data_IF_075118310563
#
_entry.id   IF_075118310563
#
_cell.length_a   1.000
_cell.length_b   1.000
_cell.length_c   1.000
_cell.angle_alpha   90.00
_cell.angle_beta   90.00
_cell.angle_gamma   90.00
#
_symmetry.space_group_name_H-M   'P 1'
#
loop_
_entity.id
_entity.type
_entity.pdbx_description
1 polymer ?
#
# COMPACT_ATOMS: atom_id res chain seq x y z
N UNK A 1 1.13 19.97 25.59
CA UNK A 1 1.36 19.98 24.30
C UNK A 1 1.27 18.76 23.34
N UNK A 2 1.04 17.18 24.61
CA UNK A 2 0.17 16.61 23.76
C UNK A 2 -1.25 16.96 23.93
N UNK A 3 -2.11 16.95 22.50
CA UNK A 3 -2.94 15.52 22.36
C UNK A 3 -2.20 16.04 20.58
N UNK A 4 -2.09 16.69 20.07
CA UNK A 4 -1.78 17.37 18.93
C UNK A 4 -0.69 16.42 17.77
N UNK A 5 0.36 16.01 18.02
CA UNK A 5 1.09 15.58 17.64
C UNK A 5 1.14 14.23 17.49
N UNK A 6 0.31 13.75 18.31
CA UNK A 6 -0.30 12.20 18.05
C UNK A 6 -1.09 11.65 17.25
N UNK A 7 -2.36 12.24 17.62
CA UNK A 7 -3.32 12.82 16.44
C UNK A 7 -2.69 12.72 15.19
N UNK A 8 -1.98 13.61 14.86
CA UNK A 8 -1.69 14.19 13.61
C UNK A 8 -0.98 12.49 12.62
N UNK A 9 0.23 12.40 14.13
CA UNK A 9 1.25 10.84 13.48
C UNK A 9 0.10 9.95 13.13
N UNK A 10 -0.75 9.34 14.14
CA UNK A 10 -0.91 7.79 14.40
C UNK A 10 -2.51 8.25 13.42
N UNK A 11 -3.62 9.01 13.42
CA UNK A 11 -4.77 9.61 13.28
C UNK A 11 -4.87 9.91 11.60
N UNK A 12 -4.74 11.33 12.02
CA UNK A 12 -5.09 11.86 10.44
C UNK A 12 -4.07 12.10 9.76
N UNK A 13 -2.20 11.71 9.51
CA UNK A 13 -1.16 11.48 8.56
C UNK A 13 -1.98 10.46 7.68
N UNK A 14 -2.30 9.02 8.08
CA UNK A 14 -2.16 7.70 8.04
C UNK A 14 -3.34 7.86 7.05
N UNK A 15 -4.43 8.39 7.49
CA UNK A 15 -5.96 8.80 7.03
C UNK A 15 -5.44 9.39 5.56
N UNK A 16 -4.76 10.22 5.87
CA UNK A 16 -4.95 11.39 4.90
C UNK A 16 -4.15 10.67 3.65
N UNK A 17 -3.05 10.40 3.75
CA UNK A 17 -2.09 9.62 2.70
C UNK A 17 -2.77 7.94 2.30
N UNK A 18 -3.70 7.32 2.67
CA UNK A 18 -4.68 6.50 2.48
C UNK A 18 -5.46 6.48 1.34
N UNK A 19 -5.90 7.56 1.98
CA UNK A 19 -7.35 8.40 1.02
C UNK A 19 -6.74 9.14 -0.20
N UNK A 20 -5.43 9.55 -0.02
CA UNK A 20 -5.03 10.24 -1.30
C UNK A 20 -4.50 8.69 -2.01
N UNK A 21 -3.99 7.61 -1.59
CA UNK A 21 -3.67 6.79 -2.44
C UNK A 21 -4.65 5.87 -3.30
N UNK A 22 -5.83 6.04 -2.65
CA UNK A 22 -6.95 5.12 -2.97
C UNK A 22 -8.18 6.03 -4.46
N UNK A 23 -7.59 7.63 -4.19
CA UNK A 23 -8.50 8.23 -5.32
C UNK A 23 -7.05 8.58 -6.41
N UNK A 24 -5.86 8.20 -5.84
CA UNK A 24 -4.70 8.81 -6.83
C UNK A 24 -4.77 10.12 -6.95
N UNK A 25 -5.04 10.40 -5.69
CA UNK A 25 -4.65 12.28 -6.02
C UNK A 25 -3.39 12.42 -4.82
N UNK A 26 -2.78 13.09 -4.67
CA UNK A 26 -1.21 13.91 -4.65
C UNK A 26 -1.83 14.50 -3.06
N UNK A 27 -0.91 14.39 -2.35
CA UNK A 27 -1.24 15.25 -0.85
C UNK A 27 0.26 15.49 -0.04
N UNK A 28 -0.37 16.95 0.43
CA UNK A 28 0.84 17.31 1.17
C UNK A 28 1.79 16.88 2.24
N UNK A 29 1.15 15.49 2.28
CA UNK A 29 1.67 14.76 3.46
C UNK A 29 3.33 13.96 2.80
N UNK A 30 3.64 14.26 1.66
CA UNK A 30 4.69 13.73 0.38
C UNK A 30 5.55 15.14 0.33
N UNK A 31 5.32 16.23 1.04
CA UNK A 31 6.43 17.66 0.83
C UNK A 31 7.50 16.88 2.04
N UNK A 32 8.50 18.05 1.97
CA UNK A 32 9.63 17.50 2.84
C UNK A 32 9.63 18.13 3.95
N UNK A 33 8.68 19.31 4.79
CA UNK A 33 8.20 19.76 5.84
C UNK A 33 7.19 18.55 6.13
N UNK A 34 6.46 17.94 6.26
CA UNK A 34 5.96 17.02 6.63
C UNK A 34 6.12 15.62 6.81
N UNK A 35 7.61 15.09 6.39
CA UNK A 35 8.20 14.50 6.40
C UNK A 35 8.91 14.43 7.67
N UNK A 36 9.44 15.64 7.91
CA UNK A 36 10.38 16.28 8.65
C UNK A 36 9.92 16.57 10.55
N UNK A 37 9.37 18.06 9.95
CA UNK A 37 8.91 18.49 11.27
C UNK A 37 8.05 18.04 12.33
N UNK A 38 6.84 17.04 11.74
CA UNK A 38 6.58 16.30 12.90
C UNK A 38 7.57 15.07 13.87
N UNK A 39 8.46 15.19 13.20
CA UNK A 39 9.52 14.24 14.07
C UNK A 39 10.66 14.93 14.56
N UNK A 40 11.04 15.97 14.38
CA UNK A 40 12.13 17.16 15.07
C UNK A 40 12.25 16.36 16.85
N UNK A 41 10.99 16.41 17.69
CA UNK A 41 11.54 16.01 18.36
C UNK A 41 10.88 14.58 19.02
N UNK A 42 10.45 13.85 18.11
CA UNK A 42 10.50 12.34 18.24
C UNK A 42 10.81 11.56 17.36
N UNK A 43 10.99 10.50 17.44
CA UNK A 43 12.02 9.53 16.45
C UNK A 43 10.54 9.17 15.43
N UNK A 44 10.93 9.18 14.38
CA UNK A 44 10.35 8.15 13.46
C UNK A 44 10.16 6.42 13.92
N UNK A 45 8.67 6.32 13.78
CA UNK A 45 9.09 4.60 13.94
C UNK A 45 9.46 3.96 12.23
N UNK A 46 9.22 2.32 12.30
CA UNK A 46 9.57 2.16 11.09
C UNK A 46 8.50 2.23 10.01
N UNK A 47 7.17 2.26 11.17
CA UNK A 47 5.76 2.65 10.14
C UNK A 47 5.75 3.85 9.75
N UNK A 48 6.14 4.94 10.34
CA UNK A 48 6.38 6.00 10.28
C UNK A 48 6.97 6.15 8.57
N UNK A 49 8.57 5.95 8.55
CA UNK A 49 9.25 5.72 7.21
C UNK A 49 8.68 5.46 6.07
N UNK A 50 7.65 4.06 6.51
CA UNK A 50 7.09 3.27 5.28
C UNK A 50 5.90 4.13 4.81
N UNK A 51 5.17 5.36 6.08
CA UNK A 51 4.18 6.41 5.54
C UNK A 51 4.83 6.91 4.62
N UNK A 52 5.81 7.76 5.08
CA UNK A 52 6.81 8.70 3.86
C UNK A 52 6.63 8.29 2.33
N UNK A 53 7.37 6.82 2.08
CA UNK A 53 7.12 6.46 1.19
C UNK A 53 5.79 6.24 0.20
N UNK A 54 4.68 5.37 0.94
CA UNK A 54 3.49 5.37 0.25
C UNK A 54 2.84 7.38 0.36
N UNK A 55 2.86 8.09 0.71
CA UNK A 55 2.90 9.96 0.81
C UNK A 55 3.53 10.08 -0.59
N UNK A 56 4.53 9.34 -0.87
CA UNK A 56 5.14 9.90 -2.21
C UNK A 56 4.64 8.98 -3.23
N UNK A 57 4.29 7.84 -2.86
CA UNK A 57 3.63 6.99 -3.82
C UNK A 57 2.19 7.69 -4.61
N UNK A 58 1.77 8.19 -3.42
CA UNK A 58 0.88 9.36 -4.09
C UNK A 58 0.58 10.12 -5.46
N UNK A 59 1.76 10.90 -5.42
CA UNK A 59 1.98 11.93 -6.75
C UNK A 59 2.39 10.53 -7.90
N UNK A 60 3.06 9.72 -7.53
CA UNK A 60 3.60 8.88 -8.59
C UNK A 60 1.96 7.92 -9.51
N UNK A 61 0.93 7.63 -8.77
CA UNK A 61 -0.30 7.53 -9.28
C UNK A 61 -0.97 8.89 -9.94
N UNK A 62 -0.92 9.73 -9.51
CA UNK A 62 -1.64 11.27 -9.93
C UNK A 62 -0.90 11.26 -11.42
N UNK A 63 0.53 11.54 -11.30
CA UNK A 63 1.52 11.59 -12.50
C UNK A 63 1.29 10.43 -13.68
N UNK A 64 1.19 8.90 -13.18
CA UNK A 64 0.31 8.38 -14.08
C UNK A 64 -0.80 8.36 -14.66
N UNK A 65 -2.17 8.76 -14.00
CA UNK A 65 -3.12 8.62 -14.24
C UNK A 65 -3.34 10.34 -15.47
N UNK A 66 -2.10 10.85 -15.37
CA UNK A 66 -1.41 12.57 -16.55
C UNK A 66 -1.36 11.96 -17.52
N UNK A 67 -0.44 11.30 -17.15
CA UNK A 67 0.79 10.70 -18.69
C UNK A 67 -0.37 10.17 -19.85
N UNK A 68 -1.37 9.19 -18.80
CA UNK A 68 -2.24 8.40 -19.74
C UNK A 68 -3.01 9.27 -20.48
N UNK A 69 -3.47 10.53 -20.24
CA UNK A 69 -3.87 10.78 -20.68
C UNK A 69 -3.77 11.88 -22.02
N UNK A 70 -2.18 11.99 -21.86
CA UNK A 70 -1.58 12.51 -23.13
C UNK A 70 -1.44 11.78 -23.99
N UNK A 71 -1.35 12.39 -25.53
CA UNK A 71 -1.43 11.59 -26.36
C UNK A 71 0.01 11.21 -26.94
N UNK A 72 0.07 9.82 -27.40
CA UNK A 72 1.60 9.42 -27.14
C UNK A 72 2.56 10.05 -28.19
N UNK A 73 3.12 11.35 -27.78
CA UNK A 73 4.36 11.70 -28.15
C UNK A 73 5.72 11.52 -28.04
N UNK A 74 6.83 12.20 -28.24
CA UNK A 74 7.87 12.37 -27.59
C UNK A 74 7.91 12.85 -26.05
N UNK A 75 7.63 14.00 -25.90
CA UNK A 75 7.41 14.45 -24.66
C UNK A 75 6.40 13.50 -23.65
N UNK A 76 5.36 13.08 -24.03
CA UNK A 76 4.48 12.20 -23.00
C UNK A 76 5.65 11.08 -22.53
N UNK A 77 6.36 10.54 -23.94
CA UNK A 77 7.85 9.49 -23.20
C UNK A 77 8.90 9.80 -22.59
N UNK A 78 9.41 10.79 -22.59
CA UNK A 78 10.10 11.30 -21.83
C UNK A 78 9.60 11.75 -20.33
N UNK A 79 8.26 12.11 -20.10
CA UNK A 79 7.77 12.14 -18.96
C UNK A 79 7.54 10.78 -18.18
N UNK A 80 7.20 9.62 -19.17
CA UNK A 80 6.96 8.26 -18.24
C UNK A 80 8.35 8.11 -18.12
N UNK A 81 9.20 8.08 -18.86
CA UNK A 81 10.84 7.85 -18.65
C UNK A 81 11.37 8.18 -16.91
N UNK A 82 10.73 9.58 -16.69
CA UNK A 82 11.31 10.22 -15.59
C UNK A 82 10.10 9.44 -14.53
N UNK A 83 8.93 9.55 -14.87
CA UNK A 83 7.81 8.38 -13.60
C UNK A 83 8.46 6.99 -13.78
N UNK A 84 9.17 6.25 -14.72
CA UNK A 84 9.18 5.25 -14.58
C UNK A 84 11.21 5.03 -13.83
N UNK A 85 11.68 5.68 -13.57
CA UNK A 85 12.65 6.33 -12.78
C UNK A 85 12.37 6.44 -10.99
N UNK A 86 11.31 7.42 -11.13
CA UNK A 86 10.56 7.54 -9.24
C UNK A 86 9.97 6.27 -8.97
N UNK A 87 9.29 5.53 -9.88
CA UNK A 87 8.71 4.45 -8.97
C UNK A 87 9.78 3.17 -8.94
N UNK A 88 10.61 2.90 -9.60
CA UNK A 88 11.85 2.36 -9.75
C UNK A 88 12.44 2.70 -8.43
N UNK A 89 12.27 3.63 -7.71
CA UNK A 89 12.94 4.39 -6.43
C UNK A 89 12.18 3.74 -5.54
N UNK A 90 11.26 4.32 -5.76
CA UNK A 90 9.79 3.87 -4.73
C UNK A 90 10.06 2.13 -4.33
N UNK A 91 10.14 1.68 -5.41
CA UNK A 91 9.85 0.42 -4.93
C UNK A 91 11.36 -0.31 -3.93
N UNK A 92 12.37 0.42 -4.71
CA UNK A 92 13.54 0.29 -3.77
C UNK A 92 13.65 0.57 -2.41
N UNK A 93 13.07 1.43 -1.93
CA UNK A 93 12.59 2.65 -1.02
C UNK A 93 12.13 1.27 0.19
N UNK A 94 10.68 0.93 -0.56
CA UNK A 94 9.43 0.04 -0.16
C UNK A 94 10.84 -1.66 0.34
N UNK A 95 11.41 -1.98 -0.74
CA UNK A 95 12.58 -2.88 -0.68
C UNK A 95 13.46 -2.62 0.52
N UNK A 96 14.28 -1.80 1.09
CA UNK A 96 15.01 -1.67 1.99
C UNK A 96 14.55 -1.35 3.17
N UNK A 97 13.15 -0.95 3.22
CA UNK A 97 12.29 -0.79 3.91
C UNK A 97 11.32 -2.43 5.23
N UNK A 98 11.02 -3.17 3.70
CA UNK A 98 11.12 -4.30 3.82
C UNK A 98 12.30 -5.37 5.01
N UNK A 99 13.65 -5.05 3.91
CA UNK A 99 14.79 -5.55 4.81
C UNK A 99 15.12 -4.96 6.33
N UNK A 100 14.76 -4.11 6.34
CA UNK A 100 14.88 -3.19 7.85
C UNK A 100 14.05 -3.53 8.83
N UNK A 101 12.99 -4.18 8.23
CA UNK A 101 11.88 -4.00 9.01
C UNK A 101 11.94 -5.64 9.20
N UNK A 102 12.54 -6.45 8.50
CA UNK A 102 12.70 -7.80 8.45
C UNK A 102 13.64 -8.22 9.82
N UNK A 103 13.92 -8.97 10.48
CA UNK A 103 15.03 -9.41 11.63
C UNK A 103 15.02 -10.68 11.09
N UNK A 104 16.07 -11.51 10.33
CA UNK A 104 15.65 -13.27 9.78
C UNK A 104 16.04 -13.66 11.26
N UNK A 105 17.02 -13.11 12.64
CA UNK A 105 16.94 -13.66 13.99
C UNK A 105 15.74 -13.14 14.97
N UNK A 106 14.78 -12.89 14.45
CA UNK A 106 13.45 -11.98 14.92
C UNK A 106 12.03 -12.01 14.12
N UNK A 107 11.51 -13.40 13.55
CA UNK A 107 10.74 -14.17 12.64
C UNK A 107 9.38 -12.75 13.36
N UNK A 108 9.65 -11.51 12.75
CA UNK A 108 8.44 -10.57 13.19
C UNK A 108 6.67 -11.04 12.81
N UNK A 109 6.64 -11.95 11.82
CA UNK A 109 5.61 -12.68 11.77
C UNK A 109 6.01 -14.35 11.51
N UNK A 110 5.05 -15.16 11.25
CA UNK A 110 5.23 -16.73 11.19
C UNK A 110 3.71 -16.81 11.02
N UNK A 111 3.75 -18.33 10.03
CA UNK A 111 2.36 -19.16 9.76
C UNK A 111 1.64 -19.40 10.70
N UNK A 112 0.66 -19.16 10.91
CA UNK A 112 -0.44 -19.77 12.22
C UNK A 112 -0.85 -20.95 11.47
N UNK A 113 -0.05 -21.66 12.13
CA UNK A 113 -0.81 -23.45 12.27
C UNK A 113 -2.02 -23.69 12.95
N UNK A 114 -2.74 -23.00 13.87
CA UNK A 114 -3.71 -22.73 14.60
C UNK A 114 -5.00 -22.34 14.13
N UNK A 115 -4.99 -22.06 12.62
CA UNK A 115 -6.63 -21.38 12.62
C UNK A 115 -7.08 -21.97 11.28
N UNK A 116 -6.52 -23.22 11.01
CA UNK A 116 -6.71 -24.13 10.01
C UNK A 116 -6.01 -23.45 8.77
N UNK A 117 -6.49 -24.04 7.33
CA UNK A 117 -6.59 -23.59 5.87
C UNK A 117 -7.58 -23.17 5.55
N UNK A 118 -8.01 -21.89 5.93
CA UNK A 118 -8.66 -21.07 5.13
C UNK A 118 -9.15 -20.94 4.18
N UNK A 119 -9.88 -21.17 3.30
CA UNK A 119 -10.02 -21.17 2.05
C UNK A 119 -10.71 -19.44 1.32
N UNK A 120 -10.05 -18.76 0.41
CA UNK A 120 -8.76 -19.08 -0.19
C UNK A 120 -7.87 -18.90 0.23
N UNK A 121 -7.11 -18.33 1.69
CA UNK A 121 -6.18 -18.07 1.59
C UNK A 121 -5.33 -19.38 3.08
N UNK A 122 -4.69 -20.02 2.55
CA UNK A 122 -4.01 -20.85 3.42
C UNK A 122 -3.38 -20.43 4.49
N UNK A 123 -2.86 -20.76 5.56
CA UNK A 123 -1.65 -20.58 6.32
C UNK A 123 -1.78 -19.06 6.34
N UNK A 124 -2.87 -18.50 7.60
CA UNK A 124 -2.39 -17.42 8.05
C UNK A 124 -1.74 -16.77 8.67
N UNK A 125 -1.22 -15.40 8.81
CA UNK A 125 0.04 -14.90 9.18
C UNK A 125 -0.39 -14.47 10.27
N UNK A 126 0.55 -15.25 11.93
CA UNK A 126 0.57 -14.60 12.69
C UNK A 126 1.53 -13.59 13.03
N UNK A 127 1.32 -12.26 13.84
CA UNK A 127 2.62 -11.49 14.07
C UNK A 127 2.32 -10.91 15.57
N UNK A 128 4.27 -10.44 15.90
CA UNK A 128 4.44 -10.32 17.23
C UNK A 128 3.43 -9.27 17.98
N UNK A 129 3.22 -7.59 17.18
CA UNK A 129 2.20 -7.18 17.70
C UNK A 129 1.33 -6.49 16.34
N UNK A 130 0.24 -5.26 16.75
CA UNK A 130 -0.27 -4.95 16.12
C UNK A 130 0.12 -4.11 14.97
N UNK A 131 1.56 -3.47 15.24
CA UNK A 131 2.14 -1.90 14.67
C UNK A 131 2.98 -2.96 13.15
N UNK A 132 3.18 -4.02 13.70
CA UNK A 132 4.19 -5.45 12.49
C UNK A 132 3.12 -5.37 11.55
N UNK A 133 2.06 -6.30 12.72
CA UNK A 133 0.68 -6.76 10.84
C UNK A 133 -0.14 -5.15 10.04
N UNK A 134 -0.06 -4.41 10.62
CA UNK A 134 -0.54 -3.17 10.09
C UNK A 134 1.32 -2.64 9.37
N UNK A 135 2.21 -2.97 9.57
CA UNK A 135 2.98 -2.34 8.76
C UNK A 135 3.52 -3.14 7.26
N UNK A 136 3.43 -4.24 8.21
CA UNK A 136 3.69 -5.15 6.58
C UNK A 136 1.95 -5.41 5.95
N UNK A 137 0.99 -5.54 6.17
CA UNK A 137 -0.63 -4.97 5.40
C UNK A 137 -0.31 -3.86 4.61
N UNK A 138 0.44 -2.84 5.14
CA UNK A 138 0.41 -1.91 4.35
C UNK A 138 1.59 -1.56 3.35
N UNK A 139 2.63 -2.54 3.70
CA UNK A 139 3.98 -2.74 2.43
C UNK A 139 3.22 -3.73 1.93
N UNK A 140 2.27 -4.51 1.54
CA UNK A 140 2.59 -5.47 0.69
C UNK A 140 1.19 -4.65 -0.06
N UNK A 141 0.21 -4.09 0.39
CA UNK A 141 -0.99 -3.33 -0.42
C UNK A 141 -0.20 -2.11 -0.97
N UNK A 142 0.66 -1.30 -1.16
CA UNK A 142 1.80 -0.42 -1.89
C UNK A 142 2.52 -1.10 -2.98
N UNK A 143 2.82 -2.63 -2.53
CA UNK A 143 3.46 -3.00 -3.99
C UNK A 143 2.16 -3.74 -4.73
N UNK A 144 0.51 -4.22 -3.94
CA UNK A 144 0.10 -4.26 -5.27
C UNK A 144 -0.54 -3.06 -5.79
N UNK A 145 -0.02 -1.95 -5.70
CA UNK A 145 -0.87 -0.95 -6.11
C UNK A 145 0.30 -0.29 -7.11
N UNK A 146 1.86 -0.45 -6.46
CA UNK A 146 2.98 -0.15 -7.43
C UNK A 146 3.12 -0.64 -8.78
N UNK A 147 2.34 -2.19 -8.75
CA UNK A 147 3.02 -3.35 -9.96
C UNK A 147 2.28 -2.88 -10.99
N UNK A 148 0.64 -2.71 -11.16
CA UNK A 148 0.13 -1.96 -12.53
C UNK A 148 0.57 -0.04 -12.48
N UNK A 149 1.03 -0.03 -11.27
CA UNK A 149 1.35 1.19 -11.68
C UNK A 149 3.19 1.25 -12.95
N UNK A 150 4.12 0.59 -12.63
CA UNK A 150 4.96 0.09 -13.28
C UNK A 150 4.87 -0.57 -14.53
N UNK A 151 3.81 -1.31 -14.72
CA UNK A 151 3.44 -2.26 -15.82
C UNK A 151 3.04 -1.03 -16.69
N UNK A 152 1.72 0.27 -16.77
CA UNK A 152 1.16 1.11 -17.13
C UNK A 152 2.89 1.96 -17.78
N UNK A 153 3.31 2.61 -16.89
CA UNK A 153 4.59 3.34 -17.12
C UNK A 153 5.85 2.76 -18.18
N UNK A 154 6.10 1.09 -18.13
CA UNK A 154 6.78 0.53 -19.17
C UNK A 154 6.03 0.24 -20.08
N UNK A 155 4.66 0.58 -20.17
CA UNK A 155 3.99 0.63 -21.61
C UNK A 155 4.01 1.51 -22.31
N UNK A 156 3.62 2.60 -21.54
CA UNK A 156 3.46 4.24 -21.72
C UNK A 156 4.75 4.44 -22.65
N UNK A 157 6.24 4.25 -22.17
CA UNK A 157 7.52 4.29 -22.83
C UNK A 157 7.86 3.73 -23.67
N UNK A 158 7.37 2.64 -23.65
CA UNK A 158 7.61 1.63 -25.15
C UNK A 158 6.76 1.51 -25.87
N UNK A 159 5.22 2.27 -26.07
CA UNK A 159 4.14 2.24 -26.66
C UNK A 159 4.87 3.47 -28.43
N UNK A 160 4.51 3.19 -29.49
CA UNK A 160 4.68 4.22 -30.46
C UNK A 160 4.75 5.47 -30.55
N UNK A 161 4.92 6.07 -30.94
CA UNK A 161 4.59 7.25 -30.45
C UNK A 161 4.34 8.29 -31.72
N UNK A 162 3.59 9.03 -32.40
CA UNK A 162 3.08 9.95 -33.61
C UNK A 162 4.03 10.89 -33.80
N UNK A 163 4.98 11.22 -33.88
CA UNK A 163 6.00 12.49 -33.66
C UNK A 163 7.02 12.16 -33.98
N UNK A 164 7.44 10.95 -33.82
CA UNK A 164 8.98 10.04 -33.93
C UNK A 164 9.40 9.87 -35.56
N UNK A 165 10.45 9.71 -36.24
CA UNK A 165 10.76 9.59 -37.26
C UNK A 165 10.90 8.06 -37.24
N UNK A 166 10.83 7.32 -38.39
CA UNK A 166 10.09 5.79 -38.81
C UNK A 166 11.27 5.10 -37.99
N UNK A 167 12.73 5.25 -37.80
CA UNK A 167 13.73 4.62 -37.28
C UNK A 167 13.95 4.89 -35.86
N UNK A 168 12.42 5.83 -34.64
CA UNK A 168 13.30 6.16 -33.55
C UNK A 168 11.62 5.71 -33.01
N UNK A 169 10.51 4.67 -33.56
CA UNK A 169 9.79 4.21 -32.98
C UNK A 169 9.94 3.33 -31.76
N UNK A 170 10.74 2.73 -31.33
CA UNK A 170 11.33 2.69 -29.71
C UNK A 170 12.41 3.40 -29.13
N UNK A 171 12.47 3.67 -27.85
CA UNK A 171 13.34 3.95 -27.19
C UNK A 171 14.15 3.30 -26.72
N UNK A 172 15.82 3.43 -26.95
CA UNK A 172 16.80 3.14 -26.05
C UNK A 172 17.09 3.55 -24.53
N UNK A 173 16.70 2.67 -23.33
CA UNK A 173 16.75 2.85 -22.00
C UNK A 173 17.89 2.87 -21.96
N UNK A 174 18.06 4.13 -20.69
CA UNK A 174 19.71 4.16 -19.96
C UNK A 174 19.66 2.71 -19.00
N UNK A 175 20.93 2.12 -18.54
CA UNK A 175 20.63 1.31 -17.71
C UNK A 175 20.26 1.44 -16.37
N UNK A 176 19.97 2.63 -15.79
CA UNK A 176 19.42 2.85 -14.29
C UNK A 176 18.02 2.84 -14.86
N UNK A 177 17.35 2.70 -15.90
CA UNK A 177 15.74 2.25 -16.42
C UNK A 177 15.71 1.18 -16.37
N UNK A 178 16.35 0.03 -16.45
CA UNK A 178 16.44 -1.41 -17.24
C UNK A 178 15.91 -2.25 -15.92
N UNK A 179 14.84 -2.43 -16.62
CA UNK A 179 13.86 -3.22 -15.41
C UNK A 179 13.64 -4.46 -16.07
N UNK A 180 13.40 -5.72 -15.25
CA UNK A 180 13.72 -6.98 -15.37
C UNK A 180 12.25 -7.16 -15.42
N UNK A 181 11.44 -7.79 -16.55
CA UNK A 181 10.18 -8.12 -16.79
C UNK A 181 9.44 -9.15 -15.90
N UNK A 182 10.39 -10.13 -15.60
CA UNK A 182 9.41 -11.07 -14.72
C UNK A 182 9.96 -10.35 -13.00
N UNK A 183 10.47 -8.89 -12.73
CA UNK A 183 10.50 -8.53 -11.06
C UNK A 183 9.04 -8.02 -11.75
N UNK A 184 7.78 -7.39 -11.97
CA UNK A 184 6.65 -6.89 -12.14
C UNK A 184 5.50 -7.50 -12.95
N UNK A 185 4.28 -7.37 -12.54
CA UNK A 185 3.40 -7.84 -13.05
C UNK A 185 2.59 -8.64 -12.71
N UNK A 186 1.05 -9.15 -12.70
CA UNK A 186 0.46 -9.75 -12.21
C UNK A 186 0.53 -10.74 -11.56
N UNK A 187 1.06 -11.78 -11.33
CA UNK A 187 2.01 -12.76 -10.72
C UNK A 187 2.51 -12.41 -8.81
N UNK A 188 3.14 -11.07 -9.64
CA UNK A 188 4.18 -10.39 -7.92
C UNK A 188 2.99 -9.62 -7.69
N UNK A 189 1.71 -9.23 -8.16
CA UNK A 189 0.77 -8.50 -7.74
C UNK A 189 0.12 -9.56 -7.23
N UNK A 190 -0.39 -10.56 -7.46
CA UNK A 190 -1.02 -11.82 -6.73
C UNK A 190 -0.45 -12.54 -5.22
N UNK A 191 0.83 -12.55 -5.52
CA UNK A 191 1.73 -12.85 -4.47
C UNK A 191 1.62 -11.87 -3.07
N UNK A 192 1.65 -10.64 -3.80
CA UNK A 192 1.47 -9.56 -2.99
C UNK A 192 -0.27 -9.18 -1.83
N UNK A 193 -0.74 -9.30 -2.99
CA UNK A 193 -2.13 -9.70 -2.43
C UNK A 193 -2.87 -10.64 -1.50
N UNK A 194 -2.59 -11.77 -2.02
CA UNK A 194 -2.38 -13.16 -0.77
C UNK A 194 -1.50 -12.50 0.74
N UNK A 195 -0.59 -12.22 0.43
CA UNK A 195 -0.18 -11.68 1.58
C UNK A 195 -0.98 -10.57 2.47
N UNK A 196 -1.29 -9.85 1.69
CA UNK A 196 -2.00 -9.18 2.55
C UNK A 196 -3.32 -10.00 3.28
N UNK A 197 -3.76 -10.67 2.31
CA UNK A 197 -4.90 -11.28 2.68
C UNK A 197 -4.18 -12.39 4.24
N UNK A 198 -3.45 -13.14 4.24
CA UNK A 198 -3.23 -13.80 5.29
C UNK A 198 -3.08 -12.94 6.76
N UNK A 199 -2.63 -11.62 6.62
CA UNK A 199 -2.17 -10.83 7.73
C UNK A 199 -3.51 -9.90 7.94
N UNK A 200 -4.49 -10.27 7.17
CA UNK A 200 -5.83 -9.23 7.84
C UNK A 200 -6.64 -9.60 8.91
N UNK A 201 -7.01 -10.98 9.28
CA UNK A 201 -7.28 -11.54 10.56
C UNK A 201 -6.88 -11.37 12.02
N UNK A 202 -5.46 -11.96 11.65
CA UNK A 202 -4.64 -11.30 13.12
C UNK A 202 -4.23 -9.39 13.30
N UNK A 203 -4.29 -8.98 11.98
CA UNK A 203 -4.26 -7.35 12.11
C UNK A 203 -5.62 -6.68 12.48
N UNK A 204 -6.91 -6.90 12.40
CA UNK A 204 -7.88 -6.75 12.91
C UNK A 204 -8.49 -7.58 14.20
N UNK A 205 -7.68 -8.86 14.99
CA UNK A 205 -7.69 -9.10 15.98
C UNK A 205 -7.09 -8.12 17.08
N UNK A 206 -5.79 -8.29 16.68
CA UNK A 206 -4.64 -6.96 17.58
C UNK A 206 -5.11 -5.70 17.61
N UNK A 207 -5.60 -5.45 16.60
CA UNK A 207 -6.12 -3.66 16.17
C UNK A 207 -7.27 -3.19 17.27
N UNK A 208 -6.77 -1.67 17.65
CA UNK A 208 -7.69 -0.93 18.52
C UNK A 208 -8.18 0.04 17.41
N UNK A 209 -7.79 0.33 16.56
CA UNK A 209 -8.32 0.73 15.25
C UNK A 209 -8.38 0.30 13.93
N UNK A 210 -10.03 -0.37 13.92
CA UNK A 210 -10.37 -1.31 12.91
C UNK A 210 -10.29 -0.52 10.99
N UNK A 211 -10.66 0.82 11.37
CA UNK A 211 -10.41 1.64 10.47
C UNK A 211 -8.81 2.02 9.51
N UNK A 212 -8.20 1.53 10.33
CA UNK A 212 -6.61 1.58 9.61
C UNK A 212 -6.54 0.24 8.91
N UNK A 213 -7.34 -0.67 8.51
CA UNK A 213 -7.68 -1.84 7.99
C UNK A 213 -8.13 -1.57 6.27
N UNK A 214 -8.94 -0.10 6.31
CA UNK A 214 -9.68 0.06 4.95
C UNK A 214 -8.89 0.30 3.78
N UNK A 215 -7.65 0.71 3.93
CA UNK A 215 -6.67 1.22 3.01
C UNK A 215 -6.44 -0.54 2.31
N UNK A 216 -5.69 -1.50 3.08
CA UNK A 216 -5.35 -2.88 2.79
C UNK A 216 -6.06 -3.74 2.12
N UNK A 217 -7.34 -3.39 2.26
CA UNK A 217 -8.71 -4.29 2.18
C UNK A 217 -9.10 -3.82 0.77
N UNK A 218 -9.29 -2.45 0.62
CA UNK A 218 -9.68 -1.84 -0.73
C UNK A 218 -8.62 -1.67 -1.85
N UNK A 219 -7.20 -2.38 -1.32
CA UNK A 219 -6.82 -2.36 -2.26
C UNK A 219 -6.77 -3.65 -3.03
N UNK A 220 -6.49 -4.77 -2.10
CA UNK A 220 -7.04 -5.93 -2.45
C UNK A 220 -8.06 -6.53 -3.43
N UNK A 221 -9.09 -5.72 -2.30
CA UNK A 221 -10.75 -5.61 -3.09
C UNK A 221 -10.05 -5.04 -4.70
N UNK A 222 -10.12 -3.92 -5.03
CA UNK A 222 -9.73 -3.25 -6.43
C UNK A 222 -9.17 -4.41 -7.17
N UNK A 223 -7.92 -4.83 -7.06
CA UNK A 223 -6.97 -6.38 -7.29
C UNK A 223 -7.95 -7.17 -7.82
N UNK A 224 -8.71 -7.97 -7.03
CA UNK A 224 -9.58 -9.20 -7.13
C UNK A 224 -10.71 -8.94 -7.81
N UNK A 225 -11.09 -7.64 -8.10
CA UNK A 225 -12.25 -7.06 -8.76
C UNK A 225 -11.98 -7.22 -10.19
N UNK A 226 -10.61 -6.88 -10.50
CA UNK A 226 -10.08 -6.49 -11.71
C UNK A 226 -9.64 -7.82 -12.56
N UNK A 227 -9.20 -8.62 -11.42
CA UNK A 227 -8.16 -10.04 -12.23
C UNK A 227 -9.95 -11.01 -12.36
N UNK A 228 -11.07 -10.96 -11.66
CA UNK A 228 -12.63 -11.59 -11.69
C UNK A 228 -13.16 -11.01 -12.73
N UNK A 229 -12.86 -9.76 -13.27
CA UNK A 229 -13.68 -9.11 -14.57
C UNK A 229 -12.69 -9.68 -15.54
N UNK A 230 -11.58 -9.73 -15.76
CA UNK A 230 -10.46 -10.10 -16.73
C UNK A 230 -10.08 -11.73 -17.41
N UNK A 231 -10.67 -12.52 -15.91
CA UNK A 231 -10.36 -13.74 -16.24
C UNK A 231 -11.00 -14.36 -15.40
N UNK A 232 -12.00 -14.40 -14.34
CA UNK A 232 -12.72 -15.08 -13.76
C UNK A 232 -12.53 -15.16 -12.65
N UNK A 233 -11.44 -15.70 -12.01
CA UNK A 233 -10.48 -15.63 -11.39
C UNK A 233 -10.49 -14.49 -10.00
N UNK A 234 -10.69 -15.12 -9.09
CA UNK A 234 -10.27 -14.35 -7.82
C UNK A 234 -12.10 -13.60 -7.28
N UNK A 235 -12.53 -14.80 -7.74
CA UNK A 235 -14.07 -14.39 -6.90
C UNK A 235 -14.14 -14.95 -5.55
N UNK A 236 -13.43 -16.17 -5.05
CA UNK A 236 -13.23 -16.78 -4.17
C UNK A 236 -12.84 -15.57 -2.84
N UNK A 237 -11.76 -14.86 -3.56
CA UNK A 237 -11.40 -13.91 -2.73
C UNK A 237 -12.00 -12.91 -1.66
N UNK A 238 -13.07 -12.01 -3.30
CA UNK A 238 -13.92 -11.25 -3.19
C UNK A 238 -14.75 -11.49 -1.94
N UNK A 239 -15.03 -13.44 -2.29
CA UNK A 239 -16.60 -13.17 -1.75
C UNK A 239 -15.80 -13.40 -0.01
N UNK A 240 -14.98 -13.85 0.26
CA UNK A 240 -13.95 -13.78 1.93
C UNK A 240 -13.65 -12.30 2.20
N UNK A 241 -13.30 -11.50 1.20
CA UNK A 241 -13.25 -9.74 1.57
C UNK A 241 -14.74 -9.03 2.09
N UNK A 242 -15.44 -9.71 1.41
CA UNK A 242 -17.15 -9.29 1.70
C UNK A 242 -17.17 -9.95 3.56
N UNK A 243 -17.06 -11.02 3.58
CA UNK A 243 -17.11 -11.47 5.11
C UNK A 243 -16.08 -11.21 5.98
N UNK A 244 -14.98 -10.48 5.74
CA UNK A 244 -13.81 -9.64 5.91
C UNK A 244 -14.38 -8.12 6.81
N UNK A 245 -14.99 -7.79 5.62
CA UNK A 245 -15.55 -6.35 6.12
C UNK A 245 -16.65 -5.76 6.59
N UNK A 246 -17.80 -6.91 6.81
CA UNK A 246 -18.58 -7.58 8.22
C UNK A 246 -18.18 -7.86 9.48
N UNK A 247 -16.94 -8.62 9.26
CA UNK A 247 -16.16 -8.48 11.05
C UNK A 247 -15.59 -7.45 11.09
N UNK A 248 -14.86 -6.58 10.45
CA UNK A 248 -13.87 -5.61 11.01
C UNK A 248 -15.17 -4.16 11.17
N UNK A 249 -16.67 -4.38 10.68
CA UNK A 249 -17.89 -3.38 10.94
C UNK A 249 -18.09 -3.79 12.37
N UNK A 250 -18.20 -5.05 12.74
CA UNK A 250 -18.55 -5.65 13.66
C UNK A 250 -17.79 -5.51 14.83
N UNK A 251 -16.17 -5.25 14.88
CA UNK A 251 -15.41 -5.09 15.52
C UNK A 251 -15.26 -3.50 15.88
N UNK A 252 -15.43 -2.70 14.93
CA UNK A 252 -15.23 -0.99 15.28
C UNK A 252 -16.09 -0.91 16.13
N UNK A 253 -17.87 -1.38 16.11
CA UNK A 253 -19.16 -1.13 16.53
C UNK A 253 -18.75 -1.71 18.02
N UNK A 254 -18.33 -3.05 17.95
CA UNK A 254 -17.94 -3.35 19.03
C UNK A 254 -16.72 -2.35 20.14
N UNK A 255 -16.11 -1.85 19.73
CA UNK A 255 -15.08 -0.99 20.08
C UNK A 255 -15.44 0.17 21.05
N UNK A 256 -16.42 0.99 19.82
CA UNK A 256 -17.20 2.07 19.88
C UNK A 256 -18.28 1.98 20.98
N UNK A 257 -18.81 0.78 21.16
CA UNK A 257 -19.79 0.41 22.55
C UNK A 257 -18.61 0.36 23.43
N UNK A 258 -17.77 -0.22 23.98
CA UNK A 258 -17.34 -0.47 24.94
C UNK A 258 -16.46 1.24 25.70
N UNK A 259 -16.76 1.58 24.04
CA UNK A 259 -15.75 3.42 24.74
C UNK A 259 -16.92 4.01 25.27
N UNK A 260 -18.33 3.70 24.53
CA UNK A 260 -19.20 4.83 25.21
C UNK A 260 -19.85 4.37 26.33
N UNK A 261 -20.01 3.36 26.75
CA UNK A 261 -19.78 2.24 28.36
C UNK A 261 -19.28 2.82 29.07
N UNK A 262 -17.89 3.36 29.15
CA UNK A 262 -17.10 3.60 30.08
C UNK A 262 -17.16 5.29 30.15
N UNK A 263 -17.56 5.95 31.84
CA UNK A 263 -17.22 7.11 31.72
C UNK A 263 -16.17 7.65 31.97
N UNK A 264 -16.01 8.37 31.33
CA UNK A 264 -14.77 8.91 31.47
C UNK A 264 -14.18 9.74 32.61
N UNK A 265 -14.66 9.97 33.63
CA UNK A 265 -14.62 9.96 35.07
C UNK A 265 -13.50 8.81 35.58
N UNK A 266 -13.78 7.61 35.11
CA UNK A 266 -13.61 6.52 35.35
C UNK A 266 -11.78 6.02 35.07
N UNK A 267 -11.68 6.81 33.71
CA UNK A 267 -10.52 6.58 33.10
C UNK A 267 -9.44 7.61 33.30
N UNK A 268 -9.52 8.64 34.10
CA UNK A 268 -8.80 9.95 34.49
C UNK A 268 -8.30 9.08 36.25
N UNK A 269 -9.22 7.89 36.54
CA UNK A 269 -8.95 7.48 37.69
C UNK A 269 -7.13 6.32 37.63
N UNK A 270 -6.55 6.30 36.70
CA UNK A 270 -5.90 5.38 36.47
C UNK A 270 -4.42 5.65 35.47
#
# INVERSE_FOLDING_TARGET
MFPSHHFFTRVYRPSAITTALLNKTSTFCAEQEWMTFPYELHHKTSFDSLLDTLARMTCLLQQLDHITALDPTLARRAMAQDLLGNCLGARAQLEQWYISAFDPRRRRYLVSHEQGAQIPFPEPFAFQDSLASLSFTYYWAAQVLLAPCLEATVHSVFSPVVDAYPHQAFPDLPPQLAIDPDSYGLFKAREMAVNVCRGLDHALTATTQPDALVFPVRVVETFYARLANQTGDGTLELMWLGTFRERMVSRAQNIAGVMMEKDWVDLAQW
#
